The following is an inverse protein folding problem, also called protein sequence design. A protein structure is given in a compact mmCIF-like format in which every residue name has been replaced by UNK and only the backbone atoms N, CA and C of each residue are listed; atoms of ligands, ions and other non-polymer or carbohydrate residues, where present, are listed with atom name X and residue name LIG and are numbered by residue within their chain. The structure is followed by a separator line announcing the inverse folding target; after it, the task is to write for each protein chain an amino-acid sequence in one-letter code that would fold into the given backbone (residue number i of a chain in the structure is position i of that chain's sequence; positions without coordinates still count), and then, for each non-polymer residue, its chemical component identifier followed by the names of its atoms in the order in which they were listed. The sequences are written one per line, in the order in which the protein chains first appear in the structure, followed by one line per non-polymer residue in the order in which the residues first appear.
data_IF_338661867252
#
_entry.id   IF_338661867252
#
_cell.length_a   1.000
_cell.length_b   1.000
_cell.length_c   1.000
_cell.angle_alpha   90.00
_cell.angle_beta   90.00
_cell.angle_gamma   90.00
#
_symmetry.space_group_name_H-M   'P 1'
#
loop_
_entity.id
_entity.type
_entity.pdbx_description
1 polymer ?
2 branched ?
3 branched ?
4 non-polymer ?
5 non-polymer ?
6 non-polymer ?
7 non-polymer ?
8 water ?
#
# COMPACT_ATOMS: atom_id res chain seq x y z
N UNK A 19 6.50 13.06 14.76
CA UNK A 19 7.33 11.82 14.97
C UNK A 19 7.09 11.24 16.35
N UNK A 20 7.12 9.91 16.40
CA UNK A 20 7.02 9.16 17.63
C UNK A 20 7.65 7.81 17.29
N UNK A 21 8.17 7.08 18.30
CA UNK A 21 8.68 5.74 17.98
C UNK A 21 7.54 4.80 17.57
N UNK A 22 7.87 3.77 16.81
CA UNK A 22 6.93 2.70 16.53
C UNK A 22 6.40 2.15 17.85
N UNK A 23 5.08 2.01 17.99
CA UNK A 23 4.52 1.54 19.27
C UNK A 23 4.97 0.11 19.69
N UNK A 24 5.28 -0.73 18.70
CA UNK A 24 5.65 -2.14 18.96
C UNK A 24 6.96 -2.56 18.28
N UNK A 25 7.65 -1.61 17.66
CA UNK A 25 8.91 -1.86 16.96
C UNK A 25 8.76 -2.33 15.53
N UNK A 26 7.54 -2.60 15.08
CA UNK A 26 7.29 -3.01 13.70
C UNK A 26 6.84 -1.84 12.81
N UNK A 27 6.66 -2.10 11.52
CA UNK A 27 6.25 -1.06 10.56
C UNK A 27 7.26 0.06 10.41
N UNK A 28 8.55 -0.26 10.51
CA UNK A 28 9.59 0.77 10.34
C UNK A 28 9.56 1.32 8.92
N UNK A 29 9.09 0.51 7.98
CA UNK A 29 8.68 0.97 6.65
C UNK A 29 7.29 0.35 6.42
N UNK A 30 6.53 0.83 5.42
CA UNK A 30 5.20 0.27 5.18
C UNK A 30 5.30 -1.21 4.81
N UNK A 31 4.27 -1.99 5.17
CA UNK A 31 4.28 -3.43 4.86
C UNK A 31 4.09 -3.70 3.39
N UNK A 32 4.60 -4.84 2.92
CA UNK A 32 4.38 -5.29 1.56
C UNK A 32 3.95 -6.75 1.62
N UNK A 33 3.08 -7.13 0.70
CA UNK A 33 2.60 -8.50 0.65
C UNK A 33 1.48 -8.72 -0.34
N UNK A 34 0.56 -9.60 0.04
CA UNK A 34 -0.55 -9.99 -0.82
C UNK A 34 -1.73 -10.42 0.05
N UNK A 35 -2.94 -10.14 -0.45
CA UNK A 35 -4.18 -10.51 0.21
C UNK A 35 -5.07 -11.18 -0.84
N UNK A 36 -5.73 -12.27 -0.46
CA UNK A 36 -6.51 -13.10 -1.39
C UNK A 36 -7.88 -12.55 -1.80
N UNK A 37 -8.33 -11.48 -1.13
CA UNK A 37 -9.72 -11.06 -1.27
C UNK A 37 -10.13 -10.65 -2.69
N UNK A 38 -9.45 -9.65 -3.27
CA UNK A 38 -9.86 -9.11 -4.58
C UNK A 38 -10.18 -10.18 -5.61
N UNK A 39 -9.47 -11.30 -5.56
CA UNK A 39 -9.53 -12.28 -6.63
C UNK A 39 -10.10 -13.64 -6.22
N UNK A 40 -10.21 -13.90 -4.92
CA UNK A 40 -10.75 -15.19 -4.42
C UNK A 40 -11.95 -15.11 -3.45
N UNK A 41 -12.21 -13.92 -2.92
CA UNK A 41 -13.30 -13.71 -1.94
C UNK A 41 -13.30 -14.82 -0.87
N UNK A 42 -14.46 -15.41 -0.55
CA UNK A 42 -14.56 -16.45 0.49
C UNK A 42 -13.98 -17.80 0.11
N UNK A 43 -13.63 -17.96 -1.17
CA UNK A 43 -13.12 -19.23 -1.67
C UNK A 43 -11.61 -19.35 -1.39
N UNK A 44 -11.30 -19.63 -0.12
CA UNK A 44 -9.93 -19.73 0.37
C UNK A 44 -9.64 -21.15 0.85
N UNK A 45 -8.37 -21.53 0.88
CA UNK A 45 -7.96 -22.82 1.45
C UNK A 45 -6.46 -22.78 1.73
N UNK A 46 -5.97 -23.76 2.49
CA UNK A 46 -4.52 -23.89 2.68
C UNK A 46 -3.82 -23.95 1.32
N UNK A 47 -4.36 -24.78 0.43
CA UNK A 47 -3.78 -24.99 -0.91
C UNK A 47 -3.65 -23.69 -1.71
N UNK A 48 -4.71 -22.89 -1.73
CA UNK A 48 -4.67 -21.56 -2.38
C UNK A 48 -3.53 -20.74 -1.84
N UNK A 49 -3.43 -20.68 -0.52
CA UNK A 49 -2.48 -19.83 0.15
C UNK A 49 -1.06 -20.25 -0.18
N UNK A 50 -0.78 -21.54 -0.14
CA UNK A 50 0.57 -22.05 -0.37
C UNK A 50 0.97 -22.01 -1.85
N UNK A 51 0.03 -22.32 -2.75
CA UNK A 51 0.25 -22.15 -4.21
C UNK A 51 0.58 -20.72 -4.58
N UNK A 52 -0.17 -19.77 -4.02
CA UNK A 52 0.10 -18.34 -4.23
C UNK A 52 1.46 -17.94 -3.68
N UNK A 53 1.75 -18.37 -2.46
CA UNK A 53 3.00 -18.05 -1.81
C UNK A 53 4.17 -18.61 -2.62
N UNK A 54 4.04 -19.84 -3.12
CA UNK A 54 5.07 -20.46 -3.98
C UNK A 54 5.32 -19.59 -5.21
N UNK A 55 4.22 -19.14 -5.83
CA UNK A 55 4.28 -18.27 -7.02
C UNK A 55 4.92 -16.93 -6.72
N UNK A 56 4.57 -16.31 -5.59
CA UNK A 56 5.16 -15.02 -5.20
C UNK A 56 6.66 -15.15 -4.92
N UNK A 57 7.04 -16.26 -4.28
CA UNK A 57 8.45 -16.60 -4.11
C UNK A 57 9.15 -16.76 -5.47
N UNK A 58 8.60 -17.62 -6.34
CA UNK A 58 9.24 -17.98 -7.62
C UNK A 58 9.35 -16.79 -8.58
N UNK A 59 8.37 -15.89 -8.54
CA UNK A 59 8.43 -14.65 -9.34
C UNK A 59 9.45 -13.63 -8.82
N UNK A 60 10.07 -13.93 -7.67
CA UNK A 60 11.09 -13.05 -7.09
C UNK A 60 10.46 -11.85 -6.39
N UNK A 61 9.13 -11.87 -6.25
CA UNK A 61 8.40 -10.79 -5.60
C UNK A 61 8.57 -10.81 -4.08
N UNK A 62 8.64 -12.02 -3.52
CA UNK A 62 8.95 -12.19 -2.09
C UNK A 62 10.25 -11.47 -1.70
N UNK A 63 11.31 -11.71 -2.49
CA UNK A 63 12.61 -11.12 -2.16
C UNK A 63 12.73 -9.64 -2.54
N UNK A 64 11.67 -9.08 -3.12
CA UNK A 64 11.56 -7.62 -3.31
C UNK A 64 10.94 -6.96 -2.08
N UNK A 65 10.35 -7.78 -1.20
CA UNK A 65 9.82 -7.29 0.06
C UNK A 65 8.38 -7.68 0.27
N UNK A 66 7.73 -8.23 -0.76
CA UNK A 66 6.32 -8.68 -0.66
C UNK A 66 6.23 -9.97 0.16
N UNK A 67 6.30 -9.82 1.49
CA UNK A 67 6.53 -10.96 2.37
C UNK A 67 5.37 -11.38 3.25
N UNK A 68 4.38 -10.50 3.41
CA UNK A 68 3.17 -10.83 4.17
C UNK A 68 2.15 -11.51 3.25
N UNK A 69 1.86 -12.78 3.53
CA UNK A 69 0.78 -13.52 2.89
C UNK A 69 -0.45 -13.41 3.80
N UNK A 70 -1.38 -12.57 3.38
CA UNK A 70 -2.50 -12.20 4.25
C UNK A 70 -3.80 -12.90 3.83
N UNK A 71 -4.20 -13.84 4.67
CA UNK A 71 -5.47 -14.55 4.53
C UNK A 71 -6.56 -13.62 5.05
N UNK A 72 -7.56 -13.36 4.22
CA UNK A 72 -8.64 -12.43 4.56
C UNK A 72 -9.83 -13.17 5.21
N UNK A 73 -11.05 -12.71 4.93
CA UNK A 73 -12.28 -13.16 5.59
C UNK A 73 -12.64 -14.62 5.24
N UNK A 74 -13.68 -15.16 5.89
CA UNK A 74 -14.31 -16.46 5.53
C UNK A 74 -13.48 -17.71 5.81
N UNK A 75 -12.63 -17.65 6.84
CA UNK A 75 -11.68 -18.72 7.09
C UNK A 75 -12.14 -19.63 8.22
N UNK A 76 -13.01 -19.10 9.10
CA UNK A 76 -13.48 -19.80 10.29
C UNK A 76 -14.82 -20.50 10.07
N UNK A 77 -15.16 -21.41 10.98
CA UNK A 77 -16.45 -22.11 10.92
C UNK A 77 -17.33 -21.83 12.14
N UNK A 78 -16.79 -21.13 13.13
CA UNK A 78 -17.49 -20.87 14.39
C UNK A 78 -16.54 -20.80 15.58
N UNK A 79 -17.07 -21.09 16.76
CA UNK A 79 -16.28 -21.12 18.00
C UNK A 79 -16.51 -22.43 18.74
N UNK A 80 -15.48 -22.92 19.43
CA UNK A 80 -15.58 -24.18 20.19
C UNK A 80 -16.24 -23.99 21.56
N UNK A 81 -16.31 -25.04 22.37
CA UNK A 81 -16.97 -24.98 23.68
C UNK A 81 -16.29 -24.02 24.67
N UNK A 82 -15.02 -23.70 24.42
CA UNK A 82 -14.30 -22.70 25.21
C UNK A 82 -14.41 -21.29 24.65
N UNK A 83 -15.13 -21.13 23.55
CA UNK A 83 -15.32 -19.81 22.94
C UNK A 83 -14.20 -19.41 22.00
N UNK A 84 -13.26 -20.32 21.76
CA UNK A 84 -12.14 -20.10 20.83
C UNK A 84 -12.58 -20.22 19.39
N UNK A 85 -12.04 -19.35 18.54
CA UNK A 85 -12.20 -19.44 17.10
C UNK A 85 -11.78 -20.82 16.61
N UNK A 86 -12.54 -21.35 15.66
CA UNK A 86 -12.23 -22.62 15.01
C UNK A 86 -12.06 -22.35 13.51
N UNK A 87 -10.90 -22.72 12.96
CA UNK A 87 -10.71 -22.64 11.51
C UNK A 87 -11.62 -23.66 10.81
N UNK A 88 -12.14 -23.30 9.64
CA UNK A 88 -12.96 -24.20 8.84
C UNK A 88 -12.09 -25.40 8.45
N UNK A 89 -12.45 -26.59 8.93
CA UNK A 89 -11.62 -27.79 8.70
C UNK A 89 -11.65 -28.35 7.28
N UNK A 90 -12.62 -27.92 6.49
CA UNK A 90 -12.65 -28.23 5.07
C UNK A 90 -11.65 -27.36 4.29
N UNK A 91 -11.58 -26.07 4.66
CA UNK A 91 -10.68 -25.13 3.99
C UNK A 91 -9.25 -25.23 4.53
N UNK A 92 -9.12 -25.51 5.82
CA UNK A 92 -7.83 -25.59 6.51
C UNK A 92 -7.76 -26.89 7.34
N UNK A 93 -7.59 -28.04 6.65
CA UNK A 93 -7.63 -29.36 7.29
C UNK A 93 -6.55 -29.64 8.36
N UNK A 94 -5.48 -28.85 8.35
CA UNK A 94 -4.35 -29.02 9.26
C UNK A 94 -4.26 -27.91 10.34
N UNK A 95 -5.26 -27.03 10.37
CA UNK A 95 -5.23 -25.88 11.28
C UNK A 95 -4.45 -24.74 10.66
N UNK A 96 -4.49 -23.57 11.29
CA UNK A 96 -3.81 -22.39 10.75
C UNK A 96 -2.31 -22.40 11.03
N UNK A 97 -1.91 -22.89 12.21
CA UNK A 97 -0.50 -22.89 12.60
C UNK A 97 0.34 -23.65 11.59
N UNK A 98 -0.23 -24.71 11.04
CA UNK A 98 0.45 -25.48 9.98
C UNK A 98 0.67 -24.68 8.68
N UNK A 99 -0.28 -23.82 8.33
CA UNK A 99 -0.11 -22.88 7.20
C UNK A 99 1.03 -21.90 7.51
N UNK A 100 1.03 -21.34 8.72
CA UNK A 100 2.12 -20.46 9.19
C UNK A 100 3.50 -21.09 9.06
N UNK A 101 3.60 -22.37 9.41
CA UNK A 101 4.87 -23.12 9.40
C UNK A 101 5.43 -23.27 7.99
N UNK A 102 4.56 -23.65 7.06
CA UNK A 102 4.90 -23.68 5.63
C UNK A 102 5.35 -22.33 5.10
N UNK A 103 4.62 -21.27 5.48
CA UNK A 103 4.99 -19.91 5.10
C UNK A 103 6.35 -19.51 5.66
N UNK A 104 6.55 -19.72 6.96
CA UNK A 104 7.81 -19.36 7.62
C UNK A 104 8.99 -20.14 7.06
N UNK A 105 8.75 -21.40 6.70
CA UNK A 105 9.80 -22.24 6.08
C UNK A 105 10.21 -21.78 4.68
N UNK A 106 9.42 -20.91 4.05
CA UNK A 106 9.81 -20.26 2.80
C UNK A 106 10.06 -18.77 2.97
N UNK A 107 10.38 -18.36 4.21
CA UNK A 107 10.74 -16.98 4.55
C UNK A 107 9.62 -15.98 4.31
N UNK A 108 8.38 -16.45 4.42
CA UNK A 108 7.20 -15.58 4.38
C UNK A 108 6.74 -15.26 5.81
N UNK A 109 5.93 -14.22 5.92
CA UNK A 109 5.20 -13.93 7.15
C UNK A 109 3.70 -14.15 6.91
N UNK A 110 2.98 -14.53 7.95
CA UNK A 110 1.57 -14.97 7.82
C UNK A 110 0.63 -13.93 8.44
N UNK A 111 -0.31 -13.45 7.63
CA UNK A 111 -1.35 -12.53 8.10
C UNK A 111 -2.71 -13.20 8.15
N UNK A 112 -3.50 -12.82 9.16
CA UNK A 112 -4.88 -13.30 9.30
C UNK A 112 -5.84 -12.12 9.50
N UNK A 113 -7.12 -12.42 9.60
CA UNK A 113 -8.17 -11.40 9.55
C UNK A 113 -9.25 -11.62 10.63
N UNK A 114 -9.67 -10.51 11.23
CA UNK A 114 -10.91 -10.50 11.98
C UNK A 114 -11.59 -9.13 11.86
N UNK A 115 -12.64 -8.93 12.63
CA UNK A 115 -13.34 -7.64 12.67
C UNK A 115 -13.57 -7.23 14.10
N UNK A 116 -13.44 -5.93 14.37
CA UNK A 116 -13.76 -5.34 15.66
C UNK A 116 -15.27 -5.20 15.76
N UNK A 117 -15.96 -6.31 15.56
CA UNK A 117 -17.41 -6.34 15.59
C UNK A 117 -17.90 -7.70 15.99
N UNK A 118 -19.22 -7.83 16.05
CA UNK A 118 -19.87 -9.08 16.38
C UNK A 118 -19.57 -10.13 15.31
N UNK A 119 -19.55 -9.68 14.06
CA UNK A 119 -19.26 -10.53 12.89
C UNK A 119 -18.25 -9.84 12.01
N UNK A 120 -17.63 -10.62 11.13
CA UNK A 120 -16.78 -10.08 10.08
C UNK A 120 -17.68 -9.54 8.99
N UNK A 121 -17.09 -8.87 8.01
CA UNK A 121 -17.87 -8.29 6.91
C UNK A 121 -18.66 -9.34 6.11
N UNK A 122 -18.12 -10.55 5.99
CA UNK A 122 -18.82 -11.65 5.32
C UNK A 122 -19.70 -12.48 6.27
N UNK A 123 -19.79 -12.06 7.53
CA UNK A 123 -20.72 -12.65 8.49
C UNK A 123 -20.20 -13.81 9.32
N UNK A 124 -18.88 -13.97 9.36
CA UNK A 124 -18.23 -14.96 10.21
C UNK A 124 -18.00 -14.38 11.61
N UNK A 125 -17.61 -15.23 12.59
CA UNK A 125 -17.39 -14.75 13.96
C UNK A 125 -16.42 -13.57 14.06
N UNK A 126 -16.87 -12.50 14.70
CA UNK A 126 -16.06 -11.31 14.93
C UNK A 126 -15.49 -11.28 16.34
N UNK A 127 -14.52 -10.39 16.57
CA UNK A 127 -13.73 -10.39 17.80
C UNK A 127 -14.15 -9.39 18.88
N UNK A 128 -15.16 -8.57 18.60
CA UNK A 128 -15.57 -7.56 19.60
C UNK A 128 -16.01 -8.20 20.93
N UNK A 129 -15.32 -7.82 22.00
CA UNK A 129 -15.54 -8.35 23.34
C UNK A 129 -14.90 -9.73 23.54
N UNK A 130 -14.19 -10.19 22.52
CA UNK A 130 -13.56 -11.50 22.53
C UNK A 130 -12.08 -11.36 22.20
N UNK A 131 -11.53 -10.18 22.47
CA UNK A 131 -10.21 -9.81 21.98
C UNK A 131 -9.12 -10.67 22.59
N UNK A 132 -9.22 -10.94 23.90
CA UNK A 132 -8.19 -11.72 24.57
C UNK A 132 -8.04 -13.13 23.97
N UNK A 133 -9.17 -13.85 23.83
CA UNK A 133 -9.19 -15.21 23.25
C UNK A 133 -8.73 -15.19 21.81
N UNK A 134 -9.16 -14.17 21.07
CA UNK A 134 -8.92 -14.18 19.62
C UNK A 134 -7.46 -13.86 19.29
N UNK A 135 -6.92 -12.85 19.97
CA UNK A 135 -5.47 -12.59 19.92
C UNK A 135 -4.67 -13.84 20.31
N UNK A 136 -5.10 -14.54 21.37
CA UNK A 136 -4.48 -15.79 21.79
C UNK A 136 -4.52 -16.88 20.72
N UNK A 137 -5.70 -17.06 20.11
CA UNK A 137 -5.82 -17.93 18.93
C UNK A 137 -4.80 -17.59 17.84
N UNK A 138 -4.66 -16.31 17.50
CA UNK A 138 -3.74 -15.92 16.44
C UNK A 138 -2.28 -16.22 16.81
N UNK A 139 -1.90 -15.93 18.06
CA UNK A 139 -0.57 -16.23 18.56
C UNK A 139 -0.29 -17.74 18.66
N UNK A 140 -1.29 -18.51 19.10
CA UNK A 140 -1.20 -19.99 19.15
C UNK A 140 -0.93 -20.57 17.77
N UNK A 141 -1.48 -19.90 16.76
CA UNK A 141 -1.34 -20.31 15.36
C UNK A 141 -0.22 -19.61 14.60
N UNK A 142 0.64 -18.91 15.35
CA UNK A 142 1.93 -18.38 14.85
C UNK A 142 1.76 -17.35 13.73
N UNK A 143 0.70 -16.56 13.87
CA UNK A 143 0.36 -15.46 12.98
C UNK A 143 1.28 -14.25 13.25
N UNK A 144 1.64 -13.52 12.19
CA UNK A 144 2.58 -12.38 12.29
C UNK A 144 1.96 -11.02 12.02
N UNK A 145 0.68 -11.00 11.62
CA UNK A 145 0.01 -9.81 11.10
C UNK A 145 -1.49 -10.01 11.25
N UNK A 146 -2.19 -8.96 11.69
CA UNK A 146 -3.65 -9.01 11.77
C UNK A 146 -4.27 -7.83 11.05
N UNK A 147 -5.12 -8.12 10.07
CA UNK A 147 -5.97 -7.08 9.46
C UNK A 147 -7.29 -7.06 10.25
N UNK A 148 -7.69 -5.89 10.76
CA UNK A 148 -8.73 -5.85 11.77
C UNK A 148 -9.85 -4.88 11.38
N UNK A 149 -10.94 -5.47 10.93
CA UNK A 149 -12.01 -4.78 10.20
C UNK A 149 -12.95 -3.99 11.12
N UNK A 150 -14.02 -3.45 10.53
CA UNK A 150 -14.93 -2.52 11.23
C UNK A 150 -16.40 -2.81 10.94
N UNK A 151 -16.68 -4.00 10.42
CA UNK A 151 -18.07 -4.44 10.24
C UNK A 151 -18.73 -4.86 11.54
N UNK A 152 -20.03 -4.56 11.66
CA UNK A 152 -20.86 -4.99 12.81
C UNK A 152 -20.33 -4.59 14.17
N UNK A 153 -19.95 -3.31 14.30
CA UNK A 153 -19.29 -2.84 15.53
C UNK A 153 -20.24 -2.48 16.69
N UNK A 154 -21.52 -2.83 16.57
CA UNK A 154 -22.48 -2.70 17.68
C UNK A 154 -22.57 -1.27 18.25
N UNK A 155 -22.57 -0.27 17.38
CA UNK A 155 -22.67 1.13 17.78
C UNK A 155 -21.43 1.76 18.41
N UNK A 156 -20.31 1.03 18.39
CA UNK A 156 -19.08 1.49 19.06
C UNK A 156 -18.17 2.31 18.15
N UNK A 157 -18.75 3.37 17.59
CA UNK A 157 -18.09 4.31 16.71
C UNK A 157 -18.79 5.65 16.87
N UNK A 158 -18.30 6.69 16.19
CA UNK A 158 -18.98 7.99 16.16
C UNK A 158 -18.18 9.12 16.76
N UNK A 159 -17.27 8.78 17.67
CA UNK A 159 -16.28 9.72 18.20
C UNK A 159 -14.89 9.08 18.14
N UNK A 160 -13.82 9.91 18.06
CA UNK A 160 -12.45 9.34 18.16
C UNK A 160 -12.25 8.41 19.37
N UNK A 161 -12.74 8.83 20.53
CA UNK A 161 -12.48 8.10 21.77
C UNK A 161 -13.08 6.69 21.80
N UNK A 162 -14.32 6.54 21.34
CA UNK A 162 -14.95 5.22 21.30
C UNK A 162 -14.27 4.26 20.29
N UNK A 163 -13.93 4.75 19.10
CA UNK A 163 -13.27 3.91 18.09
C UNK A 163 -11.84 3.55 18.52
N UNK A 164 -11.13 4.54 19.07
CA UNK A 164 -9.81 4.30 19.65
C UNK A 164 -9.82 3.20 20.72
N UNK A 165 -10.76 3.25 21.66
CA UNK A 165 -10.77 2.24 22.73
C UNK A 165 -11.11 0.83 22.20
N UNK A 166 -11.96 0.75 21.18
CA UNK A 166 -12.30 -0.54 20.55
C UNK A 166 -11.07 -1.16 19.84
N UNK A 167 -10.33 -0.33 19.10
CA UNK A 167 -9.12 -0.80 18.43
C UNK A 167 -7.94 -1.04 19.38
N UNK A 168 -7.86 -0.22 20.44
CA UNK A 168 -6.92 -0.46 21.53
C UNK A 168 -7.14 -1.78 22.27
N UNK A 169 -8.41 -2.18 22.45
CA UNK A 169 -8.72 -3.47 23.07
C UNK A 169 -7.99 -4.63 22.37
N UNK A 170 -7.99 -4.66 21.04
CA UNK A 170 -7.26 -5.73 20.32
C UNK A 170 -5.73 -5.51 20.31
N UNK A 171 -5.30 -4.25 20.23
CA UNK A 171 -3.87 -3.90 20.33
C UNK A 171 -3.27 -4.47 21.62
N UNK A 172 -3.95 -4.20 22.74
CA UNK A 172 -3.52 -4.69 24.06
C UNK A 172 -3.55 -6.21 24.16
N UNK A 173 -4.62 -6.82 23.66
CA UNK A 173 -4.77 -8.28 23.65
C UNK A 173 -3.64 -8.96 22.88
N UNK A 174 -3.26 -8.41 21.73
CA UNK A 174 -2.15 -8.96 20.94
C UNK A 174 -0.84 -8.80 21.68
N UNK A 175 -0.63 -7.62 22.28
CA UNK A 175 0.57 -7.41 23.09
C UNK A 175 0.67 -8.46 24.22
N UNK A 176 -0.47 -8.76 24.85
CA UNK A 176 -0.54 -9.69 25.99
C UNK A 176 -0.04 -11.09 25.63
N UNK A 177 -0.15 -11.48 24.36
CA UNK A 177 0.30 -12.81 23.91
C UNK A 177 1.82 -12.96 23.90
N UNK A 178 2.53 -11.84 23.86
CA UNK A 178 3.99 -11.83 23.77
C UNK A 178 4.55 -12.09 22.38
N UNK A 179 3.68 -12.41 21.42
CA UNK A 179 4.11 -12.68 20.05
C UNK A 179 3.99 -11.38 19.27
N UNK A 180 5.09 -10.93 18.63
CA UNK A 180 5.01 -9.74 17.78
C UNK A 180 4.02 -9.95 16.64
N UNK A 181 3.08 -9.02 16.53
CA UNK A 181 2.08 -9.04 15.46
C UNK A 181 2.00 -7.64 14.89
N UNK A 182 2.23 -7.53 13.58
CA UNK A 182 1.99 -6.31 12.84
C UNK A 182 0.48 -6.05 12.84
N UNK A 183 0.06 -4.92 13.41
CA UNK A 183 -1.38 -4.66 13.61
C UNK A 183 -1.90 -3.62 12.59
N UNK A 184 -2.74 -4.12 11.67
CA UNK A 184 -3.27 -3.35 10.55
C UNK A 184 -4.74 -3.03 10.81
N UNK A 185 -5.05 -1.75 11.02
CA UNK A 185 -6.42 -1.30 11.23
C UNK A 185 -7.21 -1.23 9.94
N UNK A 186 -8.47 -1.63 9.98
CA UNK A 186 -9.34 -1.52 8.83
C UNK A 186 -10.66 -0.91 9.26
N UNK A 187 -10.64 0.37 9.63
CA UNK A 187 -11.85 1.08 9.97
C UNK A 187 -12.20 2.23 9.00
N UNK A 188 -11.55 2.25 7.84
CA UNK A 188 -11.91 3.15 6.73
C UNK A 188 -11.77 4.66 7.03
N UNK A 189 -10.90 4.98 7.99
CA UNK A 189 -10.66 6.39 8.39
C UNK A 189 -11.65 6.94 9.38
N UNK A 190 -12.58 6.10 9.82
CA UNK A 190 -13.74 6.52 10.60
C UNK A 190 -13.30 7.10 11.92
N UNK A 191 -13.85 8.27 12.25
CA UNK A 191 -13.53 8.98 13.49
C UNK A 191 -12.07 9.47 13.54
N UNK A 192 -11.55 9.91 12.38
CA UNK A 192 -10.22 10.54 12.24
C UNK A 192 -9.04 9.68 12.68
N UNK A 193 -9.03 8.44 12.18
CA UNK A 193 -8.05 7.45 12.57
C UNK A 193 -6.59 7.90 12.52
N UNK A 194 -6.26 8.73 11.53
CA UNK A 194 -4.88 9.24 11.36
C UNK A 194 -4.33 9.95 12.61
N UNK A 195 -5.25 10.46 13.44
CA UNK A 195 -4.85 11.16 14.67
C UNK A 195 -4.46 10.19 15.80
N UNK A 196 -5.13 9.04 15.88
CA UNK A 196 -4.97 8.12 17.01
C UNK A 196 -4.40 6.72 16.70
N UNK A 197 -4.23 6.43 15.43
CA UNK A 197 -3.73 5.11 15.02
C UNK A 197 -2.34 4.77 15.53
N UNK A 198 -1.44 5.75 15.58
CA UNK A 198 0.00 5.48 15.76
C UNK A 198 0.39 4.82 17.07
N UNK A 199 -0.28 5.22 18.16
CA UNK A 199 0.03 4.71 19.49
C UNK A 199 -0.42 3.30 19.78
N UNK A 200 -1.24 2.73 18.90
CA UNK A 200 -1.81 1.40 19.11
C UNK A 200 -1.72 0.46 17.89
N UNK A 201 -1.27 0.96 16.75
CA UNK A 201 -1.26 0.19 15.48
C UNK A 201 -0.11 0.57 14.54
N UNK A 202 0.16 -0.31 13.58
CA UNK A 202 1.22 -0.08 12.59
C UNK A 202 0.76 0.55 11.28
N UNK A 203 -0.53 0.36 10.94
CA UNK A 203 -1.13 1.00 9.77
C UNK A 203 -2.64 1.08 9.99
N UNK A 204 -3.28 1.99 9.25
CA UNK A 204 -4.74 2.17 9.32
C UNK A 204 -5.30 2.51 7.95
N UNK A 205 -6.29 1.74 7.52
CA UNK A 205 -7.06 2.13 6.34
C UNK A 205 -7.63 3.51 6.62
N UNK A 206 -7.63 4.38 5.61
CA UNK A 206 -8.10 5.74 5.83
C UNK A 206 -9.29 6.05 4.94
N UNK A 207 -9.81 5.03 4.26
CA UNK A 207 -10.97 5.19 3.36
C UNK A 207 -11.77 3.89 3.19
N UNK A 208 -12.95 4.00 2.58
CA UNK A 208 -13.69 2.83 2.09
C UNK A 208 -12.91 2.10 1.02
N UNK A 209 -13.33 0.88 0.67
CA UNK A 209 -12.53 0.04 -0.24
C UNK A 209 -12.32 0.69 -1.60
N UNK A 210 -11.09 0.58 -2.09
CA UNK A 210 -10.74 0.91 -3.45
C UNK A 210 -11.38 -0.08 -4.44
N UNK A 211 -11.50 0.35 -5.68
CA UNK A 211 -11.93 -0.50 -6.78
C UNK A 211 -11.08 -0.18 -8.00
N UNK A 212 -11.12 -1.07 -9.00
CA UNK A 212 -10.34 -0.89 -10.23
C UNK A 212 -10.94 0.17 -11.17
N UNK A 213 -11.08 1.38 -10.63
CA UNK A 213 -11.55 2.54 -11.40
C UNK A 213 -10.64 3.70 -11.02
N UNK A 214 -10.20 4.47 -12.01
CA UNK A 214 -9.23 5.53 -11.73
C UNK A 214 -9.90 6.78 -11.18
N UNK A 215 -11.10 7.11 -11.65
CA UNK A 215 -11.78 8.35 -11.28
C UNK A 215 -13.27 8.21 -10.94
N UNK A 216 -13.87 7.09 -11.33
CA UNK A 216 -15.35 6.96 -11.33
C UNK A 216 -16.02 7.24 -9.96
N UNK A 217 -16.84 8.30 -9.89
CA UNK A 217 -17.68 8.45 -8.70
C UNK A 217 -18.66 7.28 -8.59
N UNK A 218 -18.92 6.84 -7.36
CA UNK A 218 -19.79 5.71 -7.12
C UNK A 218 -20.73 6.04 -5.96
N UNK A 219 -22.01 5.71 -6.13
CA UNK A 219 -23.02 5.99 -5.12
C UNK A 219 -22.75 5.23 -3.81
N UNK A 220 -22.00 4.13 -3.90
CA UNK A 220 -21.59 3.36 -2.72
C UNK A 220 -20.41 3.98 -1.97
N UNK A 221 -19.82 5.03 -2.56
CA UNK A 221 -18.74 5.81 -1.95
C UNK A 221 -19.12 7.29 -1.94
N UNK A 222 -20.09 7.68 -1.08
CA UNK A 222 -20.70 9.01 -1.17
C UNK A 222 -19.79 10.20 -0.83
N UNK A 223 -18.69 9.97 -0.13
CA UNK A 223 -17.76 11.05 0.22
C UNK A 223 -16.78 11.29 -0.92
N UNK A 224 -16.75 12.51 -1.43
CA UNK A 224 -15.83 12.84 -2.54
C UNK A 224 -14.38 13.01 -2.04
N UNK A 225 -13.48 13.34 -2.96
CA UNK A 225 -12.03 13.40 -2.65
C UNK A 225 -11.67 14.42 -1.60
N UNK A 226 -12.49 15.45 -1.44
CA UNK A 226 -12.23 16.50 -0.45
C UNK A 226 -12.78 16.16 0.94
N UNK A 227 -13.59 15.09 1.03
CA UNK A 227 -14.21 14.73 2.30
C UNK A 227 -13.40 13.67 3.06
N UNK A 228 -12.23 14.09 3.55
CA UNK A 228 -11.33 13.22 4.33
C UNK A 228 -11.95 12.77 5.64
N UNK A 229 -12.82 13.62 6.21
CA UNK A 229 -13.56 13.32 7.43
C UNK A 229 -14.96 12.91 6.99
N UNK A 230 -15.11 11.63 6.69
CA UNK A 230 -16.29 11.09 6.03
C UNK A 230 -17.11 10.29 7.02
N UNK A 231 -18.44 10.45 6.99
CA UNK A 231 -19.32 9.75 7.93
C UNK A 231 -19.91 8.44 7.38
N UNK A 232 -19.65 8.17 6.10
CA UNK A 232 -20.09 6.93 5.47
C UNK A 232 -19.00 6.53 4.48
N UNK A 233 -17.97 5.85 4.97
CA UNK A 233 -16.80 5.51 4.15
C UNK A 233 -17.16 4.73 2.88
N UNK A 234 -18.08 3.78 3.04
CA UNK A 234 -18.61 2.99 1.93
C UNK A 234 -17.53 2.17 1.26
N UNK A 235 -17.69 1.94 -0.05
CA UNK A 235 -16.72 1.18 -0.85
C UNK A 235 -16.93 1.44 -2.34
N UNK A 236 -16.17 0.73 -3.18
CA UNK A 236 -16.07 1.06 -4.62
C UNK A 236 -15.62 2.50 -4.86
N UNK A 237 -14.74 2.96 -3.99
CA UNK A 237 -14.13 4.28 -4.12
C UNK A 237 -13.03 4.20 -5.17
N UNK A 238 -12.97 5.18 -6.06
CA UNK A 238 -11.95 5.20 -7.12
C UNK A 238 -10.54 5.51 -6.58
N UNK A 239 -9.54 5.20 -7.40
CA UNK A 239 -8.13 5.46 -7.07
C UNK A 239 -7.88 6.94 -6.67
N UNK A 240 -8.34 7.85 -7.51
CA UNK A 240 -8.18 9.29 -7.27
C UNK A 240 -8.99 9.80 -6.09
N UNK A 241 -10.17 9.22 -5.88
CA UNK A 241 -10.99 9.55 -4.70
C UNK A 241 -10.21 9.28 -3.43
N UNK A 242 -9.52 8.13 -3.38
CA UNK A 242 -8.79 7.68 -2.20
C UNK A 242 -7.48 8.46 -2.03
N UNK A 243 -6.76 8.68 -3.12
CA UNK A 243 -5.55 9.51 -3.08
C UNK A 243 -5.87 10.93 -2.57
N UNK A 244 -6.95 11.49 -3.08
CA UNK A 244 -7.40 12.83 -2.65
C UNK A 244 -7.74 12.91 -1.16
N UNK A 245 -8.48 11.91 -0.68
CA UNK A 245 -8.73 11.76 0.76
C UNK A 245 -7.43 11.66 1.59
N UNK A 246 -6.44 10.96 1.05
CA UNK A 246 -5.17 10.74 1.75
C UNK A 246 -4.26 11.97 1.80
N UNK A 247 -4.44 12.86 0.82
CA UNK A 247 -3.55 14.01 0.64
C UNK A 247 -3.19 14.80 1.91
N UNK A 248 -4.20 15.25 2.69
CA UNK A 248 -3.86 16.00 3.91
C UNK A 248 -3.28 15.11 5.03
N UNK A 249 -3.45 13.78 4.92
CA UNK A 249 -3.11 12.85 6.01
C UNK A 249 -1.64 12.45 6.14
N UNK A 250 -0.83 12.78 5.13
CA UNK A 250 0.60 12.44 5.15
C UNK A 250 1.33 12.91 6.40
N UNK A 251 0.95 14.09 6.86
CA UNK A 251 1.57 14.72 8.04
C UNK A 251 1.37 13.92 9.32
N UNK A 252 0.39 13.02 9.34
CA UNK A 252 0.13 12.16 10.49
C UNK A 252 0.59 10.72 10.31
N UNK A 253 1.39 10.47 9.27
CA UNK A 253 2.05 9.18 9.09
C UNK A 253 3.57 9.27 9.19
N UNK A 254 4.22 8.13 9.38
CA UNK A 254 5.68 8.06 9.47
C UNK A 254 6.12 6.75 10.11
N UNK A 255 7.43 6.63 10.35
CA UNK A 255 8.01 5.40 10.89
C UNK A 255 7.13 4.79 11.99
N UNK A 256 6.69 3.54 11.76
CA UNK A 256 5.90 2.80 12.75
C UNK A 256 4.38 2.84 12.58
N UNK A 257 3.86 3.80 11.82
CA UNK A 257 2.40 3.99 11.70
C UNK A 257 2.05 4.70 10.40
N UNK A 258 1.39 3.98 9.48
CA UNK A 258 1.19 4.47 8.13
C UNK A 258 -0.28 4.60 7.77
N UNK A 259 -0.59 5.56 6.90
CA UNK A 259 -1.88 5.62 6.22
C UNK A 259 -1.91 4.46 5.21
N UNK A 260 -3.08 3.82 5.10
CA UNK A 260 -3.26 2.65 4.24
C UNK A 260 -4.34 2.98 3.21
N UNK A 261 -3.94 3.08 1.95
CA UNK A 261 -4.85 3.43 0.85
C UNK A 261 -5.53 2.20 0.18
N UNK A 262 -5.48 1.05 0.87
CA UNK A 262 -6.10 -0.22 0.47
C UNK A 262 -5.23 -0.99 -0.53
N UNK A 263 -5.54 -2.26 -0.77
CA UNK A 263 -4.72 -3.10 -1.65
C UNK A 263 -4.65 -2.53 -3.08
N UNK A 264 -3.51 -2.74 -3.71
CA UNK A 264 -3.27 -2.32 -5.10
C UNK A 264 -4.17 -3.08 -6.07
N UNK A 265 -4.71 -2.34 -7.03
CA UNK A 265 -5.58 -2.90 -8.05
C UNK A 265 -4.80 -3.18 -9.33
N UNK A 266 -3.48 -3.02 -9.26
CA UNK A 266 -2.58 -3.39 -10.36
C UNK A 266 -2.83 -4.87 -10.67
N UNK A 267 -3.10 -5.15 -11.94
CA UNK A 267 -3.38 -6.53 -12.37
C UNK A 267 -4.79 -6.99 -12.05
N UNK A 268 -5.64 -6.06 -11.59
CA UNK A 268 -7.05 -6.37 -11.32
C UNK A 268 -7.94 -5.54 -12.25
N UNK A 269 -8.96 -6.19 -12.80
CA UNK A 269 -9.90 -5.51 -13.68
C UNK A 269 -9.23 -4.94 -14.91
N UNK A 270 -9.65 -3.76 -15.33
CA UNK A 270 -9.27 -3.21 -16.62
C UNK A 270 -8.61 -1.84 -16.64
N UNK A 271 -7.74 -1.62 -15.70
CA UNK A 271 -6.94 -0.41 -15.66
C UNK A 271 -5.97 -0.41 -16.84
N UNK A 272 -5.75 0.77 -17.43
CA UNK A 272 -4.74 0.90 -18.48
C UNK A 272 -3.36 0.80 -17.85
N UNK A 273 -2.32 0.68 -18.67
CA UNK A 273 -0.95 0.63 -18.15
C UNK A 273 -0.58 1.95 -17.47
N UNK A 274 -0.99 3.07 -18.05
CA UNK A 274 -0.76 4.37 -17.41
C UNK A 274 -1.45 4.49 -16.06
N UNK A 275 -2.70 4.03 -16.00
CA UNK A 275 -3.49 4.05 -14.77
C UNK A 275 -2.85 3.21 -13.66
N UNK A 276 -2.33 2.03 -14.03
CA UNK A 276 -1.65 1.17 -13.07
C UNK A 276 -0.32 1.77 -12.60
N UNK A 277 0.40 2.46 -13.48
CA UNK A 277 1.67 3.11 -13.11
C UNK A 277 1.44 4.28 -12.14
N UNK A 278 0.43 5.10 -12.45
CA UNK A 278 0.01 6.21 -11.60
C UNK A 278 -0.39 5.72 -10.21
N UNK A 279 -1.19 4.66 -10.18
CA UNK A 279 -1.72 4.06 -8.96
C UNK A 279 -0.59 3.47 -8.08
N UNK A 280 0.28 2.65 -8.67
CA UNK A 280 1.40 2.07 -7.95
C UNK A 280 2.39 3.14 -7.44
N UNK A 281 2.71 4.10 -8.31
CA UNK A 281 3.65 5.19 -7.97
C UNK A 281 3.12 6.08 -6.86
N UNK A 282 1.83 6.41 -6.90
CA UNK A 282 1.26 7.30 -5.87
C UNK A 282 1.11 6.61 -4.50
N UNK A 283 0.68 5.35 -4.49
CA UNK A 283 0.68 4.52 -3.26
C UNK A 283 2.09 4.40 -2.67
N UNK A 284 3.10 4.17 -3.53
CA UNK A 284 4.48 4.17 -3.04
C UNK A 284 4.86 5.50 -2.39
N UNK A 285 4.56 6.59 -3.11
CA UNK A 285 5.01 7.93 -2.76
C UNK A 285 4.41 8.48 -1.45
N UNK A 286 3.18 8.07 -1.15
CA UNK A 286 2.53 8.46 0.10
C UNK A 286 2.81 7.48 1.25
N UNK A 287 3.68 6.50 0.98
CA UNK A 287 4.04 5.48 1.97
C UNK A 287 2.82 4.68 2.47
N UNK A 288 1.94 4.35 1.53
CA UNK A 288 0.91 3.36 1.78
C UNK A 288 1.57 1.99 1.83
N UNK A 289 1.00 1.05 2.62
CA UNK A 289 1.29 -0.36 2.40
C UNK A 289 1.18 -0.71 0.91
N UNK A 290 2.01 -1.65 0.46
CA UNK A 290 1.94 -2.12 -0.92
C UNK A 290 1.58 -3.59 -0.87
N UNK A 291 0.29 -3.85 -0.93
CA UNK A 291 -0.25 -5.19 -0.84
C UNK A 291 -0.86 -5.53 -2.20
N UNK A 292 -0.30 -6.56 -2.83
CA UNK A 292 -0.75 -7.03 -4.13
C UNK A 292 -2.20 -7.49 -4.02
N UNK A 293 -3.08 -6.93 -4.85
CA UNK A 293 -4.49 -7.33 -4.89
C UNK A 293 -4.80 -8.29 -6.04
N UNK A 294 -3.85 -8.43 -6.96
CA UNK A 294 -3.98 -9.31 -8.12
C UNK A 294 -3.92 -10.80 -7.76
N UNK A 295 -4.42 -11.64 -8.67
CA UNK A 295 -4.17 -13.09 -8.62
C UNK A 295 -2.82 -13.31 -9.27
N UNK A 296 -1.84 -13.72 -8.48
CA UNK A 296 -0.47 -13.84 -8.99
C UNK A 296 -0.29 -15.01 -9.97
N UNK A 297 -1.22 -15.96 -9.93
CA UNK A 297 -1.25 -17.07 -10.89
C UNK A 297 -2.12 -16.74 -12.11
N UNK A 298 -2.62 -15.52 -12.14
CA UNK A 298 -3.40 -15.01 -13.25
C UNK A 298 -3.08 -13.52 -13.40
N UNK A 299 -1.79 -13.24 -13.49
CA UNK A 299 -1.26 -11.89 -13.53
C UNK A 299 -0.64 -11.63 -14.90
N UNK A 300 -1.07 -10.56 -15.56
CA UNK A 300 -0.53 -10.20 -16.87
C UNK A 300 0.83 -9.54 -16.77
N UNK A 301 1.55 -9.56 -17.90
CA UNK A 301 2.93 -9.09 -18.00
C UNK A 301 3.16 -7.64 -17.56
N UNK A 302 2.36 -6.70 -18.09
CA UNK A 302 2.54 -5.29 -17.78
C UNK A 302 2.34 -5.02 -16.28
N UNK A 303 1.39 -5.73 -15.69
CA UNK A 303 1.09 -5.57 -14.26
C UNK A 303 2.22 -6.13 -13.40
N UNK A 304 2.73 -7.30 -13.77
CA UNK A 304 3.89 -7.89 -13.11
C UNK A 304 5.10 -6.95 -13.07
N UNK A 305 5.42 -6.29 -14.19
CA UNK A 305 6.59 -5.40 -14.20
C UNK A 305 6.35 -4.09 -13.44
N UNK A 306 5.07 -3.74 -13.24
CA UNK A 306 4.74 -2.62 -12.36
C UNK A 306 5.06 -3.01 -10.90
N UNK A 307 4.54 -4.14 -10.44
CA UNK A 307 4.81 -4.64 -9.08
C UNK A 307 6.30 -4.87 -8.82
N UNK A 308 7.07 -5.08 -9.88
CA UNK A 308 8.47 -5.43 -9.75
C UNK A 308 9.42 -4.24 -9.97
N UNK A 309 8.88 -3.03 -10.08
CA UNK A 309 9.72 -1.85 -10.28
C UNK A 309 10.45 -1.45 -8.99
N UNK A 310 11.70 -1.93 -8.88
CA UNK A 310 12.54 -1.71 -7.70
C UNK A 310 12.71 -0.25 -7.33
N UNK A 311 12.81 0.61 -8.35
CA UNK A 311 13.00 2.05 -8.19
C UNK A 311 11.84 2.70 -7.44
N UNK A 312 10.63 2.24 -7.73
CA UNK A 312 9.43 2.79 -7.12
C UNK A 312 9.23 2.25 -5.69
N UNK A 313 9.49 0.96 -5.51
CA UNK A 313 9.48 0.32 -4.18
C UNK A 313 10.49 0.98 -3.22
N UNK A 314 11.65 1.36 -3.76
CA UNK A 314 12.69 2.02 -2.96
C UNK A 314 12.19 3.36 -2.38
N UNK A 315 11.33 4.06 -3.12
CA UNK A 315 10.66 5.28 -2.62
C UNK A 315 9.79 4.93 -1.41
N UNK A 316 8.96 3.90 -1.57
CA UNK A 316 8.02 3.46 -0.54
C UNK A 316 8.75 2.96 0.69
N UNK A 317 9.93 2.39 0.48
CA UNK A 317 10.71 1.76 1.54
C UNK A 317 11.88 2.63 1.97
N UNK A 318 11.81 3.93 1.67
CA UNK A 318 12.80 4.89 2.14
C UNK A 318 12.94 4.78 3.66
N UNK A 319 14.16 4.75 4.17
CA UNK A 319 14.34 4.69 5.61
C UNK A 319 13.94 6.03 6.22
N UNK A 320 13.41 6.01 7.44
CA UNK A 320 12.88 7.23 8.07
C UNK A 320 11.83 7.91 7.18
N UNK A 321 11.05 7.07 6.50
CA UNK A 321 10.09 7.46 5.48
C UNK A 321 9.15 8.59 5.81
N UNK A 322 9.02 9.50 4.85
CA UNK A 322 8.09 10.61 4.94
C UNK A 322 7.17 10.56 3.74
N UNK A 323 5.84 10.51 3.96
CA UNK A 323 4.91 10.63 2.85
C UNK A 323 5.12 11.93 2.07
N UNK A 324 4.97 11.88 0.76
CA UNK A 324 5.09 13.09 -0.04
C UNK A 324 3.89 14.04 0.16
N UNK A 325 4.08 15.29 -0.26
CA UNK A 325 3.11 16.35 -0.07
C UNK A 325 2.55 16.77 -1.42
N UNK A 326 1.23 16.96 -1.49
CA UNK A 326 0.65 17.50 -2.70
C UNK A 326 0.90 19.00 -2.76
N UNK A 327 1.61 19.44 -3.79
CA UNK A 327 2.02 20.85 -3.92
C UNK A 327 0.91 21.68 -4.54
N UNK A 328 0.29 21.15 -5.60
CA UNK A 328 -0.89 21.78 -6.22
C UNK A 328 -1.84 20.80 -6.88
N UNK A 329 -3.08 21.25 -7.03
CA UNK A 329 -4.11 20.51 -7.74
C UNK A 329 -5.00 21.48 -8.51
N UNK A 330 -5.20 21.20 -9.80
CA UNK A 330 -6.07 22.00 -10.66
C UNK A 330 -7.00 21.11 -11.45
N UNK A 331 -8.25 21.54 -11.56
CA UNK A 331 -9.20 20.85 -12.42
C UNK A 331 -9.00 21.33 -13.86
N UNK A 332 -9.09 20.38 -14.79
CA UNK A 332 -8.90 20.65 -16.22
C UNK A 332 -10.17 20.41 -17.03
N UNK A 333 -10.26 21.04 -18.21
CA UNK A 333 -11.44 20.88 -19.06
C UNK A 333 -11.46 19.53 -19.79
N UNK A 334 -10.32 18.86 -19.82
CA UNK A 334 -10.21 17.52 -20.42
C UNK A 334 -10.69 16.46 -19.44
N UNK A 335 -11.99 16.18 -19.49
CA UNK A 335 -12.61 15.26 -18.55
C UNK A 335 -13.00 13.95 -19.23
N UNK A 336 -13.06 12.89 -18.44
CA UNK A 336 -13.34 11.55 -18.95
C UNK A 336 -14.85 11.32 -19.04
N UNK A 337 -15.24 10.08 -19.36
CA UNK A 337 -16.65 9.69 -19.47
C UNK A 337 -17.49 9.98 -18.20
N UNK A 338 -16.80 10.15 -17.07
CA UNK A 338 -17.48 10.40 -15.78
C UNK A 338 -17.39 11.85 -15.33
N UNK A 339 -16.93 12.72 -16.23
CA UNK A 339 -16.82 14.15 -15.94
C UNK A 339 -15.63 14.51 -15.06
N UNK A 340 -14.70 13.57 -14.90
CA UNK A 340 -13.57 13.78 -13.99
C UNK A 340 -12.31 14.19 -14.75
N UNK A 341 -11.56 15.13 -14.17
CA UNK A 341 -10.30 15.55 -14.75
C UNK A 341 -9.57 16.57 -13.91
N UNK A 342 -8.42 16.17 -13.37
CA UNK A 342 -7.60 17.04 -12.57
C UNK A 342 -6.14 16.69 -12.76
N UNK A 343 -5.27 17.67 -12.51
CA UNK A 343 -3.83 17.46 -12.58
C UNK A 343 -3.21 17.84 -11.24
N UNK A 344 -2.18 17.09 -10.83
CA UNK A 344 -1.57 17.30 -9.53
C UNK A 344 -0.05 17.22 -9.61
N UNK A 345 0.59 17.98 -8.75
CA UNK A 345 2.02 17.84 -8.51
C UNK A 345 2.26 17.45 -7.06
N UNK A 346 3.08 16.42 -6.86
CA UNK A 346 3.48 16.00 -5.52
C UNK A 346 5.00 16.06 -5.42
N UNK A 347 5.49 16.25 -4.20
CA UNK A 347 6.92 16.34 -3.92
C UNK A 347 7.15 15.91 -2.49
N UNK A 348 8.28 15.24 -2.25
CA UNK A 348 8.62 14.75 -0.92
C UNK A 348 10.09 14.47 -0.73
N UNK A 349 10.59 14.66 0.51
CA UNK A 349 11.99 14.42 0.81
C UNK A 349 12.32 12.94 0.91
N UNK A 350 13.58 12.61 0.63
CA UNK A 350 14.08 11.24 0.75
C UNK A 350 15.28 11.25 1.66
N UNK A 351 15.47 10.16 2.40
CA UNK A 351 16.43 10.12 3.48
C UNK A 351 17.88 10.48 3.08
N UNK A 352 18.29 10.09 1.87
CA UNK A 352 19.66 10.38 1.39
C UNK A 352 19.86 11.82 0.87
N UNK A 353 18.79 12.62 0.93
CA UNK A 353 18.84 14.02 0.49
C UNK A 353 18.21 14.27 -0.86
N UNK A 354 17.83 13.19 -1.56
CA UNK A 354 17.14 13.30 -2.84
C UNK A 354 15.68 13.77 -2.63
N UNK A 355 14.99 14.06 -3.72
CA UNK A 355 13.57 14.47 -3.70
C UNK A 355 12.79 13.61 -4.69
N UNK A 356 11.59 13.16 -4.29
CA UNK A 356 10.69 12.48 -5.24
C UNK A 356 9.69 13.49 -5.73
N UNK A 357 9.48 13.51 -7.05
CA UNK A 357 8.54 14.43 -7.67
C UNK A 357 7.56 13.62 -8.52
N UNK A 358 6.28 13.95 -8.41
CA UNK A 358 5.25 13.32 -9.24
C UNK A 358 4.49 14.39 -10.00
N UNK A 359 4.45 14.25 -11.33
CA UNK A 359 3.54 15.05 -12.13
C UNK A 359 2.40 14.15 -12.60
N UNK A 360 1.22 14.40 -12.06
CA UNK A 360 0.11 13.48 -12.21
C UNK A 360 -0.97 14.07 -13.12
N UNK A 361 -1.22 13.40 -14.22
CA UNK A 361 -2.20 13.84 -15.21
C UNK A 361 -3.50 13.03 -15.11
N UNK A 362 -4.42 13.50 -14.28
CA UNK A 362 -5.72 12.85 -14.15
C UNK A 362 -6.73 13.27 -15.21
N UNK A 363 -6.29 14.07 -16.18
CA UNK A 363 -7.13 14.49 -17.29
C UNK A 363 -7.27 13.42 -18.37
N UNK A 364 -8.21 13.62 -19.29
CA UNK A 364 -8.58 12.60 -20.29
C UNK A 364 -7.66 12.54 -21.52
N UNK A 365 -6.79 13.54 -21.67
CA UNK A 365 -5.91 13.62 -22.83
C UNK A 365 -4.47 13.78 -22.34
N UNK A 366 -3.53 13.36 -23.19
CA UNK A 366 -2.11 13.61 -22.98
C UNK A 366 -1.90 15.12 -22.92
N UNK A 367 -1.10 15.57 -21.97
CA UNK A 367 -0.84 17.01 -21.84
C UNK A 367 0.60 17.29 -21.42
N UNK A 368 1.12 18.46 -21.81
CA UNK A 368 2.41 18.87 -21.26
C UNK A 368 2.23 19.30 -19.80
N UNK A 369 3.19 18.93 -18.96
CA UNK A 369 3.18 19.29 -17.54
C UNK A 369 4.55 19.84 -17.16
N UNK A 370 4.54 20.83 -16.30
CA UNK A 370 5.70 21.61 -15.95
C UNK A 370 5.83 21.98 -14.46
N UNK A 371 7.04 22.08 -13.95
CA UNK A 371 7.30 22.63 -12.63
C UNK A 371 8.70 23.28 -12.58
N UNK A 372 9.02 23.84 -11.42
CA UNK A 372 10.30 24.51 -11.19
C UNK A 372 10.86 24.02 -9.87
N UNK A 373 12.13 24.35 -9.58
CA UNK A 373 12.74 24.04 -8.28
C UNK A 373 12.00 24.68 -7.11
N UNK A 374 11.46 25.88 -7.33
CA UNK A 374 10.70 26.60 -6.30
C UNK A 374 9.47 25.82 -5.85
N UNK A 375 8.75 25.23 -6.81
CA UNK A 375 7.57 24.39 -6.54
C UNK A 375 7.95 23.05 -5.94
N UNK A 376 8.96 22.40 -6.52
CA UNK A 376 9.46 21.11 -6.03
C UNK A 376 9.93 21.22 -4.58
N UNK A 377 10.75 22.23 -4.30
CA UNK A 377 11.25 22.44 -2.95
C UNK A 377 10.42 23.51 -2.25
N UNK A 378 9.16 23.11 -2.06
CA UNK A 378 8.05 23.95 -1.62
C UNK A 378 8.23 24.65 -0.26
N UNK A 379 9.01 24.07 0.65
CA UNK A 379 9.28 24.72 1.95
C UNK A 379 10.68 25.35 2.04
N UNK A 380 11.33 25.53 0.89
CA UNK A 380 12.64 26.18 0.82
C UNK A 380 12.52 27.67 0.49
N UNK A 381 13.30 28.48 1.21
CA UNK A 381 13.32 29.92 1.00
C UNK A 381 14.12 30.28 -0.25
N UNK A 382 13.79 31.43 -0.86
CA UNK A 382 14.60 31.98 -1.94
C UNK A 382 16.04 32.13 -1.46
N UNK A 383 16.98 31.71 -2.30
CA UNK A 383 18.40 31.80 -1.96
C UNK A 383 18.93 30.65 -1.13
N UNK A 384 18.07 29.70 -0.79
CA UNK A 384 18.48 28.50 -0.06
C UNK A 384 19.35 27.65 -0.98
N UNK A 385 20.13 26.74 -0.41
CA UNK A 385 21.02 25.93 -1.22
C UNK A 385 20.30 24.93 -2.14
N UNK A 386 19.09 24.52 -1.77
CA UNK A 386 18.27 23.67 -2.65
C UNK A 386 17.77 24.42 -3.89
N UNK A 387 17.43 25.70 -3.74
CA UNK A 387 16.89 26.49 -4.84
C UNK A 387 17.99 27.08 -5.73
N UNK A 388 19.20 27.12 -5.18
CA UNK A 388 20.38 27.70 -5.83
C UNK A 388 21.22 26.62 -6.55
N UNK A 389 20.92 25.36 -6.27
CA UNK A 389 21.66 24.22 -6.83
C UNK A 389 21.03 23.65 -8.08
N UNK A 390 21.82 22.85 -8.81
CA UNK A 390 21.34 22.13 -9.98
C UNK A 390 21.06 20.67 -9.58
N UNK A 391 19.94 20.14 -10.06
CA UNK A 391 19.50 18.79 -9.69
C UNK A 391 19.38 17.91 -10.91
N UNK A 392 19.95 16.70 -10.82
CA UNK A 392 19.81 15.69 -11.87
C UNK A 392 18.45 15.02 -11.76
N UNK A 393 17.75 14.92 -12.89
CA UNK A 393 16.45 14.28 -12.96
C UNK A 393 16.62 12.82 -13.34
N UNK A 394 16.05 11.93 -12.53
CA UNK A 394 16.01 10.51 -12.85
C UNK A 394 14.57 10.07 -13.08
N UNK A 395 14.35 9.35 -14.19
CA UNK A 395 13.05 8.76 -14.50
C UNK A 395 12.95 7.43 -13.77
N UNK A 396 12.07 7.38 -12.77
CA UNK A 396 11.90 6.17 -11.94
C UNK A 396 11.23 5.02 -12.70
N UNK A 397 10.65 5.30 -13.87
CA UNK A 397 10.03 4.25 -14.69
C UNK A 397 10.93 3.70 -15.80
N UNK A 398 12.10 4.30 -15.97
CA UNK A 398 13.12 3.77 -16.88
C UNK A 398 13.59 2.39 -16.44
N UNK A 399 13.99 1.58 -17.42
CA UNK A 399 14.53 0.24 -17.17
C UNK A 399 13.53 -0.71 -16.50
N UNK A 400 12.24 -0.53 -16.78
CA UNK A 400 11.24 -1.45 -16.27
C UNK A 400 11.34 -2.75 -17.07
N UNK A 401 11.00 -3.87 -16.43
CA UNK A 401 11.04 -5.17 -17.11
C UNK A 401 10.08 -5.13 -18.29
N UNK A 402 10.60 -5.37 -19.50
CA UNK A 402 9.77 -5.26 -20.70
C UNK A 402 8.72 -6.38 -20.77
N UNK A 403 7.69 -6.15 -21.58
CA UNK A 403 6.58 -7.11 -21.68
C UNK A 403 7.02 -8.52 -22.06
N UNK A 404 8.09 -8.62 -22.85
CA UNK A 404 8.62 -9.92 -23.28
C UNK A 404 9.26 -10.71 -22.13
N UNK A 405 10.18 -10.07 -21.41
CA UNK A 405 10.85 -10.70 -20.28
C UNK A 405 9.82 -11.08 -19.19
N UNK A 406 8.92 -10.14 -18.88
CA UNK A 406 7.82 -10.36 -17.95
C UNK A 406 6.96 -11.58 -18.36
N UNK A 407 6.59 -11.65 -19.63
CA UNK A 407 5.81 -12.78 -20.16
C UNK A 407 6.58 -14.09 -20.02
N UNK A 408 7.88 -14.05 -20.32
CA UNK A 408 8.75 -15.22 -20.18
C UNK A 408 8.81 -15.71 -18.74
N UNK A 409 9.02 -14.78 -17.79
CA UNK A 409 9.10 -15.13 -16.37
C UNK A 409 7.77 -15.74 -15.89
N UNK A 410 6.66 -15.07 -16.22
CA UNK A 410 5.33 -15.56 -15.83
C UNK A 410 4.97 -16.92 -16.41
N UNK A 411 5.46 -17.21 -17.62
CA UNK A 411 5.23 -18.49 -18.30
C UNK A 411 6.20 -19.58 -17.89
N UNK A 412 7.03 -19.29 -16.88
CA UNK A 412 8.03 -20.20 -16.33
C UNK A 412 9.09 -20.64 -17.36
N UNK A 413 9.39 -19.77 -18.31
CA UNK A 413 10.44 -20.02 -19.28
C UNK A 413 11.74 -19.31 -18.93
N UNK A 414 11.62 -18.25 -18.12
CA UNK A 414 12.76 -17.50 -17.58
C UNK A 414 12.64 -17.36 -16.07
N UNK A 415 13.78 -17.33 -15.39
CA UNK A 415 13.82 -17.11 -13.94
C UNK A 415 13.91 -15.62 -13.64
N UNK A 416 13.31 -15.22 -12.52
CA UNK A 416 13.37 -13.82 -12.07
C UNK A 416 14.71 -13.48 -11.44
N UNK A 417 15.42 -14.51 -10.95
CA UNK A 417 16.75 -14.35 -10.35
C UNK A 417 17.71 -13.67 -11.33
N UNK A 418 18.40 -12.63 -10.85
CA UNK A 418 19.30 -11.85 -11.70
C UNK A 418 18.62 -10.80 -12.56
N UNK A 419 17.29 -10.80 -12.57
CA UNK A 419 16.50 -9.81 -13.33
C UNK A 419 15.84 -8.82 -12.36
N UNK A 420 14.99 -9.32 -11.46
CA UNK A 420 14.45 -8.49 -10.37
C UNK A 420 15.50 -8.21 -9.30
N UNK A 421 15.45 -7.02 -8.74
CA UNK A 421 16.28 -6.66 -7.59
C UNK A 421 15.96 -7.55 -6.39
N UNK A 422 17.00 -8.00 -5.70
CA UNK A 422 16.87 -8.86 -4.52
C UNK A 422 17.14 -8.05 -3.25
N UNK A 423 16.06 -7.58 -2.62
CA UNK A 423 16.14 -6.75 -1.41
C UNK A 423 16.54 -7.56 -0.18
N UNK A 424 16.26 -8.87 -0.21
CA UNK A 424 16.69 -9.76 0.88
C UNK A 424 18.21 -9.85 0.90
N UNK A 425 18.81 -9.88 -0.28
CA UNK A 425 20.26 -9.99 -0.43
C UNK A 425 20.93 -8.65 -0.07
N UNK A 426 20.32 -7.57 -0.55
CA UNK A 426 20.81 -6.22 -0.32
C UNK A 426 19.63 -5.27 -0.15
N UNK A 427 19.45 -4.78 1.09
CA UNK A 427 18.34 -3.89 1.43
C UNK A 427 18.27 -2.66 0.52
N UNK A 428 17.09 -2.05 0.46
CA UNK A 428 16.92 -0.82 -0.32
C UNK A 428 17.87 0.28 0.15
N UNK A 429 18.04 0.42 1.45
CA UNK A 429 18.96 1.42 2.04
C UNK A 429 20.37 1.24 1.49
N UNK A 430 20.90 0.03 1.63
CA UNK A 430 22.25 -0.30 1.17
C UNK A 430 22.43 -0.10 -0.33
N UNK A 431 21.45 -0.58 -1.11
CA UNK A 431 21.45 -0.38 -2.56
C UNK A 431 21.57 1.07 -2.99
N UNK A 432 20.79 1.95 -2.35
CA UNK A 432 20.81 3.38 -2.65
C UNK A 432 22.18 4.03 -2.36
N UNK A 433 22.81 3.58 -1.28
CA UNK A 433 24.15 4.03 -0.89
C UNK A 433 25.21 3.66 -1.93
N UNK A 434 25.08 2.45 -2.48
CA UNK A 434 26.06 1.95 -3.45
C UNK A 434 25.77 2.44 -4.87
N UNK A 435 24.85 3.40 -5.00
CA UNK A 435 24.48 3.99 -6.28
C UNK A 435 23.94 2.96 -7.28
N UNK A 436 23.23 1.94 -6.77
CA UNK A 436 22.69 0.87 -7.60
C UNK A 436 21.73 1.42 -8.65
N UNK A 437 22.07 1.18 -9.92
CA UNK A 437 21.33 1.69 -11.07
C UNK A 437 19.86 1.25 -11.07
N UNK A 438 19.61 0.05 -10.56
CA UNK A 438 18.26 -0.53 -10.54
C UNK A 438 17.30 0.21 -9.60
N UNK A 439 17.84 0.96 -8.64
CA UNK A 439 17.02 1.67 -7.65
C UNK A 439 16.81 3.16 -7.95
N UNK A 440 17.49 3.70 -8.96
CA UNK A 440 17.41 5.13 -9.26
C UNK A 440 16.71 5.44 -10.59
N UNK A 441 16.57 4.43 -11.43
CA UNK A 441 16.11 4.63 -12.80
C UNK A 441 17.21 5.23 -13.64
N UNK A 442 16.83 6.02 -14.64
CA UNK A 442 17.80 6.59 -15.58
C UNK A 442 17.79 8.12 -15.53
N UNK A 443 19.00 8.69 -15.45
CA UNK A 443 19.18 10.14 -15.57
C UNK A 443 18.78 10.58 -16.97
N UNK A 444 17.91 11.57 -17.04
CA UNK A 444 17.33 12.04 -18.31
C UNK A 444 17.63 13.52 -18.55
N UNK A 445 18.27 14.15 -17.59
CA UNK A 445 18.56 15.57 -17.67
C UNK A 445 18.85 16.18 -16.31
N UNK A 446 18.72 17.50 -16.25
CA UNK A 446 19.00 18.24 -15.03
C UNK A 446 18.14 19.48 -14.97
N UNK A 447 17.88 19.95 -13.75
CA UNK A 447 17.08 21.15 -13.52
C UNK A 447 17.91 22.19 -12.78
N UNK A 448 18.10 23.34 -13.42
CA UNK A 448 18.87 24.44 -12.87
C UNK A 448 17.93 25.50 -12.29
N UNK A 449 18.45 26.37 -11.39
CA UNK A 449 17.64 27.50 -10.96
C UNK A 449 17.11 28.30 -12.15
N UNK A 450 15.92 28.87 -11.99
CA UNK A 450 15.26 29.71 -13.01
C UNK A 450 14.69 28.95 -14.21
N UNK A 451 15.16 27.72 -14.43
CA UNK A 451 14.70 26.87 -15.53
C UNK A 451 13.40 26.12 -15.17
N UNK A 452 12.70 25.63 -16.19
CA UNK A 452 11.51 24.81 -15.93
C UNK A 452 11.69 23.36 -16.41
N UNK A 453 11.15 22.43 -15.63
CA UNK A 453 11.07 21.03 -16.02
C UNK A 453 9.78 20.83 -16.83
N UNK A 454 9.94 20.45 -18.10
CA UNK A 454 8.81 20.22 -19.00
C UNK A 454 8.76 18.75 -19.42
N UNK A 455 7.57 18.16 -19.40
CA UNK A 455 7.36 16.80 -19.89
C UNK A 455 5.96 16.67 -20.45
N UNK A 456 5.75 15.63 -21.24
CA UNK A 456 4.42 15.26 -21.71
C UNK A 456 3.98 14.04 -20.90
N UNK A 457 2.78 14.14 -20.32
CA UNK A 457 2.25 13.09 -19.44
C UNK A 457 0.97 12.51 -20.05
N UNK A 458 0.93 11.18 -20.26
CA UNK A 458 -0.24 10.53 -20.85
C UNK A 458 -1.50 10.71 -19.99
N UNK A 459 -2.67 10.61 -20.64
CA UNK A 459 -3.96 10.62 -19.95
C UNK A 459 -3.99 9.59 -18.82
N UNK A 460 -4.46 10.01 -17.65
CA UNK A 460 -4.51 9.15 -16.45
C UNK A 460 -3.15 8.54 -16.11
N UNK A 461 -2.08 9.28 -16.41
CA UNK A 461 -0.72 8.79 -16.22
C UNK A 461 0.14 9.71 -15.36
N UNK A 462 1.43 9.41 -15.34
CA UNK A 462 2.34 10.03 -14.39
C UNK A 462 3.76 10.21 -14.94
N UNK A 463 4.38 11.34 -14.59
CA UNK A 463 5.82 11.47 -14.66
C UNK A 463 6.34 11.37 -13.22
N UNK A 464 7.13 10.33 -12.97
CA UNK A 464 7.56 10.02 -11.60
C UNK A 464 9.10 10.09 -11.53
N UNK A 465 9.61 11.11 -10.83
CA UNK A 465 11.05 11.39 -10.81
C UNK A 465 11.73 11.33 -9.45
N UNK A 466 13.01 10.96 -9.47
CA UNK A 466 13.89 11.16 -8.33
C UNK A 466 14.92 12.24 -8.70
N UNK A 467 14.98 13.30 -7.91
CA UNK A 467 15.98 14.37 -8.10
C UNK A 467 17.17 14.17 -7.18
N UNK A 468 18.37 14.31 -7.74
CA UNK A 468 19.61 14.12 -6.99
C UNK A 468 20.52 15.33 -7.20
N UNK A 469 21.28 15.73 -6.16
CA UNK A 469 22.17 16.87 -6.37
C UNK A 469 23.25 16.51 -7.38
N UNK A 470 23.45 17.36 -8.39
CA UNK A 470 24.45 17.15 -9.43
C UNK A 470 25.86 16.99 -8.85
#
# INVERSE_FOLDING_TARGET
MFAFYFLTACISLKGVFGVSPSYNGLGLTPQMGWDNWNTFACDVSEQLLLDTADRISDLGLKDMGYKYIILDDCWSSGRDSDGFLVADEQKFPNGMGHVADHLHNNSFLFGMYSSAGEYTCAGYPGSLGREEEDAQFFANNRVDYLKYDNCYNKGQFGTPEISYHRYKAMSDALNKTGRPVFYSLCNWGQDLTFYWGSGIANSWRMSGDVTAEFTRPDSRCPCDGDEYDCKYAGFHCSIMNILNKAAPMGQNAGVGGWNDLDNLEVGVGNLTDDEEKAHFSMWAMVKSPLIIGANVNNLKASSYSIYSQASVIAINQDSNGIPATRVWRYYVSDTDEYGQGEIQMWSGPLDNGDQVVALLNGGSVSRPMNTTLEEIFFDSNLGSKKLTSTWDIYDLWANRVDNSTASAILGRNKTATGILYNATEQSYKDGLSKNDTRLFGQKIGSLSPNAILNTTVPAHGIAFYRLRPSSDYKDDDDK
#
